data_IF_389519416277
#
_entry.id   IF_389519416277
#
_cell.length_a   1.000
_cell.length_b   1.000
_cell.length_c   1.000
_cell.angle_alpha   90.00
_cell.angle_beta   90.00
_cell.angle_gamma   90.00
#
_symmetry.space_group_name_H-M   'P 1'
#
loop_
_entity.id
_entity.type
_entity.pdbx_description
1 polymer ?
#
# COMPACT_ATOMS: atom_id res chain seq x y z
N UNK A 1 1.42 -23.97 -6.50
CA UNK A 1 1.82 -24.49 -5.28
C UNK A 1 0.59 -23.83 -4.25
N UNK A 2 1.54 -22.44 -3.97
CA UNK A 2 0.94 -21.86 -3.31
C UNK A 2 -1.03 -21.64 -3.45
N UNK A 3 -1.48 -21.12 -4.61
CA UNK A 3 -2.28 -20.83 -4.95
C UNK A 3 -3.32 -22.25 -4.84
N UNK A 4 -2.76 -23.56 -4.93
CA UNK A 4 -3.19 -24.88 -4.79
C UNK A 4 -3.77 -25.18 -3.01
N UNK A 5 -3.00 -24.55 -2.40
CA UNK A 5 -3.37 -24.65 -1.09
C UNK A 5 -4.07 -23.84 -0.56
N UNK A 6 -3.90 -22.48 -0.80
CA UNK A 6 -4.63 -21.10 -0.40
C UNK A 6 -5.74 -20.19 -0.66
N UNK A 7 -5.84 -20.32 -2.36
CA UNK A 7 -6.81 -20.27 -3.05
C UNK A 7 -8.63 -20.00 -2.57
N UNK A 8 -8.95 -19.25 -2.04
CA UNK A 8 -10.02 -18.98 -1.28
C UNK A 8 -10.39 -19.43 0.35
N UNK A 9 -9.34 -19.73 1.01
CA UNK A 9 -9.03 -20.01 2.04
C UNK A 9 -9.39 -18.55 3.25
N UNK A 10 -10.83 -18.80 4.19
CA UNK A 10 -11.45 -17.62 4.52
C UNK A 10 -10.64 -17.38 5.54
N UNK A 11 -9.68 -17.78 6.01
CA UNK A 11 -8.39 -17.31 6.67
C UNK A 11 -7.42 -16.60 6.60
N UNK A 12 -7.45 -16.67 5.08
CA UNK A 12 -6.24 -15.60 4.47
C UNK A 12 -6.92 -14.35 4.00
N UNK A 13 -7.48 -12.78 4.49
CA UNK A 13 -8.25 -12.01 3.98
C UNK A 13 -7.33 -11.18 3.12
N UNK A 14 -5.81 -11.51 2.47
CA UNK A 14 -5.57 -10.95 1.36
C UNK A 14 -4.57 -11.34 1.13
N UNK A 15 -3.54 -11.40 -0.68
CA UNK A 15 -2.35 -11.60 -0.83
C UNK A 15 -1.59 -10.68 -1.39
N UNK A 16 -0.33 -10.21 -1.10
CA UNK A 16 0.31 -9.17 -1.18
C UNK A 16 1.24 -9.30 -2.73
N UNK A 17 0.81 -9.21 -3.71
CA UNK A 17 1.98 -9.10 -5.31
C UNK A 17 2.95 -8.96 -4.70
N UNK A 18 3.76 -9.66 -3.89
CA UNK A 18 5.11 -9.30 -3.23
C UNK A 18 6.71 -10.49 -3.57
N UNK A 19 6.39 -10.36 -4.82
CA UNK A 19 7.20 -11.49 -5.10
C UNK A 19 8.37 -10.32 -6.40
N UNK A 20 8.72 -9.61 -6.29
CA UNK A 20 9.45 -8.98 -7.61
C UNK A 20 9.86 -7.14 -6.39
N UNK A 21 10.94 -7.14 -7.06
CA UNK A 21 12.20 -5.62 -6.26
C UNK A 21 12.31 -5.96 -4.87
N UNK A 22 13.21 -5.03 -4.45
CA UNK A 22 13.50 -5.23 -2.45
C UNK A 22 12.44 -5.14 -2.22
N UNK A 23 12.34 -5.96 -0.90
CA UNK A 23 11.19 -6.38 0.44
C UNK A 23 9.75 -6.66 -0.73
N UNK A 24 9.52 -6.86 -2.11
CA UNK A 24 8.72 -7.28 -2.90
C UNK A 24 7.85 -6.04 -3.07
N UNK A 25 8.44 -4.97 -2.98
CA UNK A 25 7.90 -4.05 -2.84
C UNK A 25 7.69 -2.98 -4.65
N UNK A 26 8.54 -4.14 -5.57
CA UNK A 26 8.05 -3.44 -7.01
C UNK A 26 9.49 -2.49 -7.31
N UNK A 27 10.29 -1.97 -6.65
CA UNK A 27 11.47 -1.40 -7.06
C UNK A 27 12.56 -2.15 -6.87
N UNK A 28 13.13 -1.38 -7.48
CA UNK A 28 15.20 -1.83 -7.20
C UNK A 28 15.75 -1.05 -7.03
N UNK A 29 15.53 -0.42 -5.94
CA UNK A 29 16.34 0.90 -5.26
C UNK A 29 17.64 0.38 -4.68
N UNK A 30 18.92 1.29 -5.56
CA UNK A 30 19.93 0.81 -4.66
C UNK A 30 20.63 -0.29 -4.79
N UNK A 31 19.85 -1.49 -5.77
CA UNK A 31 20.83 -2.67 -6.20
C UNK A 31 21.53 -2.55 -7.90
N UNK A 32 21.73 -1.51 -8.08
CA UNK A 32 22.88 -1.06 -9.02
C UNK A 32 22.52 -1.94 -10.94
N UNK A 33 21.11 -2.78 -10.15
CA UNK A 33 20.44 -3.51 -11.82
C UNK A 33 19.89 -2.12 -12.29
N UNK A 34 19.75 -2.25 -13.75
CA UNK A 34 19.84 -1.41 -14.67
C UNK A 34 18.62 -0.54 -14.31
N UNK A 35 17.64 0.42 -15.12
CA UNK A 35 17.24 1.69 -14.68
C UNK A 35 16.21 1.34 -15.32
N UNK A 36 14.83 0.25 -15.68
CA UNK A 36 13.86 0.74 -16.61
C UNK A 36 12.70 1.37 -15.82
N UNK A 37 13.23 2.90 -16.27
CA UNK A 37 11.98 4.00 -16.46
C UNK A 37 12.09 4.26 -15.00
N UNK A 38 11.13 5.22 -14.32
CA UNK A 38 11.22 6.27 -13.01
C UNK A 38 11.15 5.47 -11.84
N UNK A 39 10.91 3.72 -12.36
CA UNK A 39 10.60 3.14 -10.83
C UNK A 39 12.06 2.21 -10.61
N UNK A 40 13.05 2.48 -11.29
CA UNK A 40 14.39 1.32 -11.58
C UNK A 40 13.89 0.03 -11.23
N UNK A 41 13.08 -0.22 -12.01
CA UNK A 41 12.90 -1.56 -12.67
C UNK A 41 13.99 -2.18 -12.71
N UNK A 42 14.34 -3.63 -12.81
CA UNK A 42 15.25 -4.19 -12.99
C UNK A 42 15.09 -5.14 -14.30
N UNK A 43 13.44 -5.05 -14.86
CA UNK A 43 13.34 -5.74 -15.97
C UNK A 43 12.08 -5.12 -16.68
N UNK A 44 12.22 -5.54 -18.09
CA UNK A 44 11.01 -4.50 -18.66
C UNK A 44 9.82 -4.81 -18.10
N UNK A 45 8.80 -4.03 -18.80
CA UNK A 45 7.57 -4.02 -18.10
C UNK A 45 6.91 -5.28 -19.19
N UNK A 46 7.06 -6.10 -19.87
CA UNK A 46 6.84 -7.31 -20.00
C UNK A 46 6.83 -8.44 -19.22
N UNK A 47 8.12 -8.40 -18.67
CA UNK A 47 8.62 -9.70 -17.72
C UNK A 47 7.56 -9.17 -16.32
N UNK A 48 7.63 -8.23 -16.11
CA UNK A 48 7.01 -7.22 -14.51
C UNK A 48 5.25 -7.48 -14.65
N UNK A 49 4.59 -7.84 -16.35
CA UNK A 49 3.40 -8.27 -16.63
C UNK A 49 3.17 -9.57 -15.94
N UNK A 50 4.45 -10.11 -16.55
CA UNK A 50 4.02 -11.88 -16.95
C UNK A 50 4.28 -12.41 -15.01
N UNK A 51 5.32 -11.65 -14.61
CA UNK A 51 4.99 -11.61 -12.63
C UNK A 51 3.34 -11.57 -12.20
N UNK A 52 2.64 -10.18 -12.45
CA UNK A 52 1.86 -9.76 -11.89
C UNK A 52 0.50 -10.89 -12.32
N UNK A 53 0.84 -11.73 -13.39
CA UNK A 53 -0.10 -13.11 -14.00
C UNK A 53 -0.14 -13.96 -13.77
N UNK A 54 1.23 -14.41 -12.60
CA UNK A 54 1.47 -15.56 -12.26
C UNK A 54 0.28 -15.59 -10.84
N UNK A 55 0.12 -14.42 -10.32
CA UNK A 55 -0.89 -14.40 -9.31
C UNK A 55 -2.26 -14.11 -9.77
N UNK A 56 -2.55 -12.95 -10.80
CA UNK A 56 -3.91 -12.63 -11.29
C UNK A 56 -4.75 -14.36 -12.33
N UNK A 57 -3.72 -15.09 -12.77
CA UNK A 57 -4.36 -16.13 -13.36
C UNK A 57 -4.32 -17.21 -12.29
N UNK A 58 -3.76 -17.47 -11.06
CA UNK A 58 -3.83 -18.32 -9.82
C UNK A 58 -4.85 -17.87 -8.51
N UNK A 59 -5.23 -16.72 -8.57
CA UNK A 59 -5.95 -16.55 -7.57
C UNK A 59 -7.32 -15.70 -7.76
N UNK A 60 -8.11 -16.08 -7.99
CA UNK A 60 -9.81 -15.58 -8.35
C UNK A 60 -10.79 -15.27 -7.21
N UNK A 61 -10.71 -15.87 -6.15
CA UNK A 61 -10.83 -15.94 -4.80
C UNK A 61 -10.79 -15.06 -3.84
N UNK A 62 -9.38 -14.83 -3.77
CA UNK A 62 -8.74 -14.82 -2.28
C UNK A 62 -8.40 -13.51 -2.93
N UNK A 63 -8.55 -12.31 -2.16
CA UNK A 63 -8.10 -10.50 -2.51
C UNK A 63 -6.32 -10.42 -2.46
N UNK A 64 -6.30 -9.96 -4.05
CA UNK A 64 -5.08 -9.76 -4.29
C UNK A 64 -4.91 -8.03 -4.13
N UNK A 65 -3.73 -8.06 -2.99
CA UNK A 65 -2.99 -6.61 -3.24
C UNK A 65 -2.12 -6.23 -3.74
N UNK A 66 -2.01 -4.91 -4.74
CA UNK A 66 -0.88 -4.85 -5.96
C UNK A 66 -0.07 -3.45 -5.21
N UNK A 67 1.10 -3.65 -4.98
CA UNK A 67 2.11 -2.46 -5.05
C UNK A 67 1.92 -1.31 -6.09
N UNK A 68 2.15 -0.27 -5.27
CA UNK A 68 2.10 0.76 -6.13
C UNK A 68 3.34 1.49 -6.58
N UNK A 69 4.63 0.96 -6.38
CA UNK A 69 5.56 1.33 -6.72
C UNK A 69 6.30 1.15 -7.90
N UNK A 70 5.10 0.50 -8.92
CA UNK A 70 5.44 0.66 -10.51
C UNK A 70 4.00 1.13 -10.82
N UNK A 71 4.12 2.45 -11.43
CA UNK A 71 2.80 3.01 -11.50
C UNK A 71 2.39 2.31 -12.76
N UNK A 72 2.84 1.79 -14.21
CA UNK A 72 2.64 1.07 -15.31
C UNK A 72 2.23 -0.29 -14.88
N UNK A 73 2.45 -0.99 -13.71
CA UNK A 73 2.30 -2.16 -13.37
C UNK A 73 0.96 -2.49 -12.73
N UNK A 74 0.94 -1.41 -11.70
CA UNK A 74 -0.39 -1.13 -11.09
C UNK A 74 -1.36 -0.46 -11.60
N UNK A 75 -1.32 0.19 -13.09
CA UNK A 75 -2.21 0.87 -13.72
C UNK A 75 -2.84 -0.92 -14.57
N UNK A 76 -1.92 -1.78 -15.03
CA UNK A 76 -2.40 -2.88 -15.78
C UNK A 76 -2.93 -4.04 -14.73
N UNK A 77 -2.67 -4.31 -13.30
CA UNK A 77 -2.62 -4.89 -12.31
C UNK A 77 -4.56 -5.12 -12.23
N UNK A 78 -4.53 -3.35 -11.55
CA UNK A 78 -6.16 -3.08 -11.51
C UNK A 78 -6.94 -2.99 -12.68
N UNK A 79 -6.44 -2.59 -14.10
CA UNK A 79 -7.28 -3.15 -14.60
C UNK A 79 -8.56 -1.35 -14.96
N UNK A 80 -8.04 -0.88 -14.47
CA UNK A 80 -8.89 0.49 -14.81
C UNK A 80 -9.22 1.12 -12.79
N UNK A 81 -9.26 2.46 -12.86
CA UNK A 81 -10.08 2.56 -11.62
C UNK A 81 -11.49 2.94 -11.20
N UNK A 82 -12.34 2.72 -12.14
CA UNK A 82 -13.82 2.44 -12.55
C UNK A 82 -14.31 1.32 -11.18
N UNK A 83 -13.26 0.23 -12.10
CA UNK A 83 -13.75 -1.28 -11.32
C UNK A 83 -11.74 -2.33 -11.30
N UNK A 84 -11.49 -1.44 -10.48
CA UNK A 84 -10.18 -2.35 -9.79
C UNK A 84 -10.39 -3.99 -9.90
N UNK A 85 -9.54 -4.52 -10.05
CA UNK A 85 -9.57 -5.96 -10.02
C UNK A 85 -8.75 -6.65 -8.57
N UNK A 86 -8.50 -5.57 -7.38
CA UNK A 86 -7.76 -5.96 -6.37
C UNK A 86 -7.70 -4.77 -5.39
N UNK A 87 -7.36 -5.10 -4.11
CA UNK A 87 -6.56 -4.06 -3.47
C UNK A 87 -5.20 -2.99 -3.72
N UNK A 88 -4.45 -2.31 -3.03
CA UNK A 88 -3.41 -1.57 -3.09
C UNK A 88 -2.64 -0.96 -2.05
N UNK A 89 -1.28 -1.52 -2.24
CA UNK A 89 -0.69 -1.29 -1.26
C UNK A 89 0.11 -0.02 -1.50
N UNK A 90 0.51 1.07 -0.17
CA UNK A 90 1.53 1.45 -0.08
C UNK A 90 2.68 1.97 0.84
N UNK A 91 3.87 1.28 1.21
CA UNK A 91 4.75 1.94 2.63
C UNK A 91 4.87 3.25 2.25
N UNK A 92 5.27 3.43 3.69
CA UNK A 92 5.86 4.88 3.80
C UNK A 92 5.10 5.71 4.64
N UNK A 93 4.16 5.65 5.28
CA UNK A 93 3.22 6.30 5.92
C UNK A 93 4.31 6.83 6.84
N UNK A 94 3.80 8.32 7.24
CA UNK A 94 4.50 8.93 8.00
C UNK A 94 5.66 9.55 7.57
N UNK A 95 6.52 9.42 6.09
CA UNK A 95 7.03 9.85 5.82
C UNK A 95 7.01 11.10 5.05
N UNK A 96 7.74 11.88 5.44
CA UNK A 96 7.44 13.48 4.79
C UNK A 96 7.90 13.26 3.13
N UNK A 97 9.04 12.63 2.94
CA UNK A 97 8.82 12.11 1.23
C UNK A 97 7.92 11.66 0.35
N UNK A 98 7.68 10.25 0.91
CA UNK A 98 6.35 9.50 0.30
C UNK A 98 5.41 10.28 0.30
N UNK A 99 5.13 10.96 1.26
CA UNK A 99 3.62 11.55 1.36
C UNK A 99 3.61 12.93 0.07
N UNK A 100 4.87 14.02 0.45
CA UNK A 100 5.05 15.08 -0.74
C UNK A 100 5.33 14.99 -1.75
N UNK A 101 6.25 13.77 -2.37
CA UNK A 101 6.58 13.54 -3.54
C UNK A 101 5.74 11.99 -4.59
N UNK A 102 4.73 11.25 -3.36
CA UNK A 102 3.86 10.60 -4.00
C UNK A 102 2.90 10.34 -3.82
N UNK A 103 1.77 10.84 -2.86
CA UNK A 103 0.76 11.21 -3.31
C UNK A 103 0.01 12.03 -4.16
N UNK A 104 0.59 12.92 -3.84
CA UNK A 104 0.08 14.35 -5.25
C UNK A 104 1.28 14.25 -6.43
N UNK A 105 1.75 13.61 -6.57
CA UNK A 105 2.72 13.28 -7.60
C UNK A 105 2.06 12.72 -8.97
N UNK A 106 2.24 13.80 -10.09
CA UNK A 106 1.93 13.46 -10.98
C UNK A 106 3.06 11.90 -11.38
N UNK A 107 4.40 11.60 -10.90
CA UNK A 107 5.19 10.45 -11.31
C UNK A 107 4.30 9.39 -10.76
N UNK A 108 3.34 9.12 -9.58
CA UNK A 108 2.74 8.14 -9.48
C UNK A 108 1.41 7.53 -9.95
N UNK A 109 0.70 8.40 -10.10
CA UNK A 109 -0.81 9.29 -10.47
C UNK A 109 -1.78 8.00 -9.41
N UNK A 110 -1.59 8.02 -8.36
CA UNK A 110 -2.15 7.27 -7.71
C UNK A 110 -3.40 7.80 -7.02
N UNK A 111 -3.97 9.30 -7.74
CA UNK A 111 -5.19 9.73 -6.85
C UNK A 111 -6.56 9.32 -7.63
N UNK A 112 -6.31 8.92 -8.89
CA UNK A 112 -7.54 8.22 -9.36
C UNK A 112 -8.01 6.87 -9.04
N UNK A 113 -6.89 6.04 -8.26
CA UNK A 113 -7.07 5.20 -7.55
C UNK A 113 -7.92 4.67 -6.43
N UNK A 114 -7.21 5.56 -5.26
CA UNK A 114 -6.95 5.90 -4.15
C UNK A 114 -8.48 6.43 -3.96
N UNK A 115 -9.04 7.13 -4.73
CA UNK A 115 -10.42 7.39 -4.77
C UNK A 115 -11.30 6.00 -5.02
N UNK A 116 -11.42 5.39 -6.19
CA UNK A 116 -12.14 3.98 -6.39
C UNK A 116 -11.73 3.12 -5.46
N UNK A 117 -10.85 2.45 -5.46
CA UNK A 117 -10.25 1.35 -5.24
C UNK A 117 -10.74 1.09 -3.24
N UNK A 118 -10.92 1.91 -2.53
CA UNK A 118 -11.10 1.90 -1.32
C UNK A 118 -12.59 1.39 -1.12
N UNK A 119 -13.80 1.62 -2.37
CA UNK A 119 -15.12 1.24 -2.72
C UNK A 119 -15.34 -0.15 -2.54
N UNK A 120 -14.64 -1.49 -3.39
CA UNK A 120 -14.87 -2.48 -3.42
C UNK A 120 -13.39 -3.43 -2.53
N UNK A 121 -12.27 -2.87 -2.75
CA UNK A 121 -11.17 -3.25 -2.42
C UNK A 121 -10.16 -2.80 -1.25
N UNK A 122 -9.45 -3.47 -0.15
CA UNK A 122 -8.67 -2.78 0.49
C UNK A 122 -7.68 -2.15 -0.22
N UNK A 123 -7.34 -0.65 0.79
CA UNK A 123 -6.12 -0.06 0.78
C UNK A 123 -5.60 -0.06 1.96
N UNK A 124 -4.43 -0.39 1.30
CA UNK A 124 -3.04 -1.56 2.47
C UNK A 124 -2.14 -0.36 3.12
N UNK A 125 -1.85 0.32 3.95
CA UNK A 125 -0.19 0.73 4.13
C UNK A 125 0.74 0.42 5.16
N UNK A 126 1.59 0.60 4.82
CA UNK A 126 2.74 0.44 5.62
C UNK A 126 3.36 1.39 6.42
N UNK A 127 3.37 1.67 8.25
CA UNK A 127 4.60 3.15 7.96
C UNK A 127 5.76 2.87 8.04
N UNK A 128 6.85 3.82 7.66
CA UNK A 128 7.75 4.07 7.50
C UNK A 128 8.95 3.77 8.37
N UNK A 129 8.28 3.37 9.44
CA UNK A 129 9.67 3.07 10.71
C UNK A 129 9.19 3.45 12.01
N UNK A 130 9.85 3.40 13.10
CA UNK A 130 9.34 3.39 14.60
C UNK A 130 9.17 4.91 14.55
N UNK A 131 8.27 5.15 15.92
CA UNK A 131 7.58 6.52 15.91
C UNK A 131 8.61 6.95 16.54
N UNK A 132 9.84 6.79 17.27
CA UNK A 132 11.02 7.61 17.51
C UNK A 132 11.46 8.36 16.44
N UNK A 133 12.00 7.07 15.34
CA UNK A 133 12.68 7.83 14.03
C UNK A 133 11.96 8.36 13.43
N UNK A 134 10.52 8.27 13.18
CA UNK A 134 9.50 9.46 12.32
C UNK A 134 9.76 10.88 13.06
N UNK A 135 9.88 10.80 14.67
CA UNK A 135 9.76 12.13 15.31
C UNK A 135 11.20 12.66 15.56
N UNK A 136 11.87 11.47 15.46
CA UNK A 136 13.39 12.84 15.09
C UNK A 136 13.67 13.05 13.56
N UNK A 137 12.72 12.60 12.63
CA UNK A 137 12.88 13.45 11.33
C UNK A 137 12.22 14.77 11.56
N UNK A 138 11.43 15.16 12.47
CA UNK A 138 10.50 15.92 12.36
C UNK A 138 8.90 16.03 11.14
N UNK A 139 8.71 14.69 11.14
CA UNK A 139 7.81 14.68 10.19
C UNK A 139 6.46 14.97 11.33
N UNK A 140 5.37 15.32 10.04
CA UNK A 140 3.97 15.62 10.88
C UNK A 140 3.25 14.59 10.90
N UNK A 141 3.74 13.44 11.88
CA UNK A 141 2.63 12.11 12.48
C UNK A 141 1.22 13.07 12.48
N UNK A 142 0.38 14.07 12.78
CA UNK A 142 -0.93 14.29 12.83
C UNK A 142 -1.56 14.36 11.26
N UNK A 143 -0.29 14.84 10.61
CA UNK A 143 -0.75 14.98 9.46
C UNK A 143 -1.03 13.21 8.69
N UNK A 144 -0.67 12.79 8.75
CA UNK A 144 -0.16 11.45 7.81
C UNK A 144 -0.92 10.40 8.31
N UNK A 145 -1.81 10.73 9.86
CA UNK A 145 -2.43 9.31 10.14
C UNK A 145 -3.71 10.30 10.26
N UNK A 146 -4.15 11.72 10.04
CA UNK A 146 -5.39 12.19 9.51
C UNK A 146 -5.64 12.08 8.13
N UNK A 147 -4.33 11.63 7.38
CA UNK A 147 -4.19 11.38 5.68
C UNK A 147 -4.82 9.71 5.29
N UNK A 148 -4.12 8.79 6.37
CA UNK A 148 -4.90 7.30 6.32
C UNK A 148 -6.57 7.45 6.78
N UNK A 149 -7.16 8.10 7.17
CA UNK A 149 -8.41 8.20 7.62
C UNK A 149 -9.10 8.69 6.43
N UNK A 150 -8.66 9.77 6.05
CA UNK A 150 -9.43 10.53 4.99
C UNK A 150 -9.36 9.94 3.94
N UNK A 151 -8.33 9.11 3.45
CA UNK A 151 -8.20 7.86 1.89
C UNK A 151 -9.03 6.50 2.30
N UNK A 152 -9.46 6.72 3.66
CA UNK A 152 -10.40 5.28 3.71
C UNK A 152 -9.33 4.17 3.77
N UNK A 153 -8.26 3.67 4.43
CA UNK A 153 -7.16 3.09 4.34
C UNK A 153 -7.42 2.07 5.00
N UNK A 154 -7.78 0.67 4.53
CA UNK A 154 -8.49 -0.71 5.63
C UNK A 154 -7.59 -1.03 6.58
N UNK A 155 -6.71 -1.36 5.87
CA UNK A 155 -5.27 -2.02 6.52
C UNK A 155 -4.25 -1.19 6.84
N UNK A 156 -3.52 -0.97 8.01
CA UNK A 156 -2.36 -0.43 8.47
C UNK A 156 -1.11 -1.48 8.60
N UNK A 157 -0.48 -2.17 8.24
CA UNK A 157 0.33 -2.73 9.05
C UNK A 157 1.07 -2.75 9.22
N UNK A 158 2.07 -3.40 10.19
CA UNK A 158 3.31 -2.85 10.95
C UNK A 158 3.66 -1.67 10.98
N UNK A 159 4.53 -1.85 11.95
CA UNK A 159 5.26 -0.82 12.67
C UNK A 159 4.59 -0.60 13.98
N UNK A 160 5.59 -0.41 14.89
CA UNK A 160 5.60 -0.02 16.16
C UNK A 160 4.44 0.89 17.01
N UNK A 161 3.63 1.40 15.67
CA UNK A 161 2.53 2.45 15.53
C UNK A 161 1.26 2.02 16.96
N UNK A 162 1.39 1.94 17.72
CA UNK A 162 0.43 2.04 18.80
C UNK A 162 0.30 2.93 19.76
N UNK A 163 -1.32 2.79 20.17
CA UNK A 163 -1.80 4.36 20.76
C UNK A 163 -0.89 4.75 22.29
N UNK A 164 -0.58 3.22 22.84
CA UNK A 164 0.15 3.46 24.13
C UNK A 164 2.20 4.27 24.10
N UNK A 165 2.48 4.27 22.60
CA UNK A 165 3.37 4.94 22.55
C UNK A 165 3.05 6.65 22.04
N UNK A 166 2.17 7.07 22.09
CA UNK A 166 2.38 8.38 22.04
C UNK A 166 1.50 8.89 23.78
N UNK A 167 2.29 10.23 23.75
CA UNK A 167 1.96 10.87 25.38
C UNK A 167 -0.12 10.72 25.29
N UNK A 168 -0.95 9.99 25.97
CA UNK A 168 -2.13 10.10 26.62
C UNK A 168 -2.75 11.88 26.01
N UNK A 169 -3.98 12.05 25.50
CA UNK A 169 -4.71 13.05 25.23
C UNK A 169 -3.77 13.77 23.78
N UNK A 170 -2.74 13.23 23.46
CA UNK A 170 -2.16 14.16 21.98
C UNK A 170 -2.77 13.96 20.73
N UNK A 171 -2.72 14.62 19.79
CA UNK A 171 -3.50 14.51 18.47
C UNK A 171 -3.18 13.13 18.39
N UNK A 172 -1.78 12.82 18.64
CA UNK A 172 -1.23 11.38 17.47
C UNK A 172 -2.10 10.32 18.20
N UNK A 173 -2.25 10.21 19.49
CA UNK A 173 -2.93 8.81 20.36
C UNK A 173 -4.47 9.31 19.83
N UNK A 174 -4.91 10.16 19.79
CA UNK A 174 -6.38 10.39 19.18
C UNK A 174 -6.50 9.76 17.77
N UNK A 175 -5.94 10.39 17.11
CA UNK A 175 -5.78 9.92 15.26
C UNK A 175 -5.47 7.94 15.14
N UNK A 176 -4.52 7.74 16.00
CA UNK A 176 -4.31 6.26 15.79
C UNK A 176 -5.48 5.88 16.47
N UNK A 177 -6.10 5.88 17.40
CA UNK A 177 -7.61 5.32 18.21
C UNK A 177 -8.44 5.56 16.99
N UNK A 178 -8.57 6.39 16.48
CA UNK A 178 -9.67 6.31 15.07
C UNK A 178 -9.39 5.37 14.27
N UNK A 179 -7.74 5.28 13.75
CA UNK A 179 -7.52 4.33 12.81
C UNK A 179 -7.82 2.70 13.38
N UNK A 180 -7.45 2.31 14.72
CA UNK A 180 -7.91 1.25 15.20
C UNK A 180 -9.31 0.99 15.11
N UNK A 181 -10.21 2.12 15.31
CA UNK A 181 -11.85 2.02 14.98
C UNK A 181 -12.47 2.02 13.95
N UNK A 182 -11.84 2.64 12.80
CA UNK A 182 -12.43 2.99 11.78
C UNK A 182 -11.60 2.32 10.19
N UNK A 183 -10.74 1.69 10.75
CA UNK A 183 -9.57 1.21 9.56
C UNK A 183 -10.68 0.24 8.87
N UNK A 184 -10.94 -0.06 7.88
CA UNK A 184 -11.42 -0.99 7.15
C UNK A 184 -13.26 -0.90 7.63
N UNK A 185 -13.74 -0.20 7.92
CA UNK A 185 -15.06 -0.31 8.30
C UNK A 185 -16.05 0.65 6.56
N UNK A 186 -16.59 0.16 6.29
CA UNK A 186 -17.01 0.38 5.40
C UNK A 186 -18.52 1.03 5.65
N UNK A 187 -18.61 2.23 5.46
CA UNK A 187 -20.00 2.91 5.60
C UNK A 187 -20.94 2.81 4.45
N UNK A 188 -21.64 1.76 4.45
CA UNK A 188 -22.22 1.31 3.46
C UNK A 188 -23.66 1.90 3.75
N UNK A 189 -23.74 3.12 2.64
CA UNK A 189 -25.00 4.01 2.66
C UNK A 189 -26.14 3.15 2.86
#
# INVERSE_FOLDING_TARGET
ALAARYEGDPRIGGIDLGSYGNWGEWHCWGLGLGDYGAHRAAHSEEVRKAWADMYLKNFKKTQIIFMTDDAPILAYDLGGAENPRGGMRRDGVGSKYHFKNWIGSERYKLTPYMGEVWKKHPIVFEYFGTVEYMQSQGWDMPFSLQWVLDNHVSIVNEGPLQPHQFKAGTEEEKLLRKIDLYAGARLVP
#
